data_IF_293386801966
#
_entry.id   IF_293386801966
#
_cell.length_a   1.000
_cell.length_b   1.000
_cell.length_c   1.000
_cell.angle_alpha   90.00
_cell.angle_beta   90.00
_cell.angle_gamma   90.00
#
_symmetry.space_group_name_H-M   'P 1'
#
loop_
_entity.id
_entity.type
_entity.pdbx_description
1 polymer ?
#
# COMPACT_ATOMS: atom_id res chain seq x y z
N UNK A 1 -43.46 9.37 -24.28
CA UNK A 1 -42.59 9.48 -25.41
C UNK A 1 -41.46 9.92 -23.84
N UNK A 2 -40.32 8.97 -23.53
CA UNK A 2 -39.39 9.32 -23.38
C UNK A 2 -39.16 9.50 -21.38
N UNK A 3 -39.15 8.03 -20.73
CA UNK A 3 -38.43 8.42 -19.74
C UNK A 3 -36.76 8.33 -20.39
N UNK A 4 -36.21 8.96 -19.13
CA UNK A 4 -34.96 9.08 -19.52
C UNK A 4 -34.78 8.48 -18.21
N UNK A 5 -34.17 7.02 -18.16
CA UNK A 5 -33.47 6.02 -17.09
C UNK A 5 -32.09 7.08 -17.37
N UNK A 6 -31.70 7.67 -16.06
CA UNK A 6 -30.07 7.95 -15.50
C UNK A 6 -29.83 7.12 -14.83
N UNK A 7 -29.07 5.62 -15.66
CA UNK A 7 -27.92 4.66 -14.56
C UNK A 7 -27.48 5.21 -14.01
N UNK A 8 -27.44 5.29 -12.25
CA UNK A 8 -26.23 5.52 -11.82
C UNK A 8 -25.30 4.50 -11.89
N UNK A 9 -24.26 5.24 -11.87
CA UNK A 9 -22.73 4.67 -11.74
C UNK A 9 -22.47 3.92 -10.79
N UNK A 10 -22.36 2.43 -10.15
CA UNK A 10 -21.68 1.72 -9.24
C UNK A 10 -20.37 2.08 -8.93
N UNK A 11 -20.66 3.30 -7.93
CA UNK A 11 -19.56 3.59 -7.41
C UNK A 11 -19.47 3.51 -5.52
N UNK A 12 -19.29 3.11 -4.73
CA UNK A 12 -19.03 3.05 -3.24
C UNK A 12 -20.01 2.24 -2.44
N UNK A 13 -20.14 0.82 -2.23
CA UNK A 13 -20.00 0.46 -0.88
C UNK A 13 -19.82 -1.54 -1.52
N UNK A 14 -18.28 -1.69 -0.72
CA UNK A 14 -17.61 -2.73 -0.17
C UNK A 14 -16.36 -2.67 -0.16
N UNK A 15 -15.26 -2.66 0.72
CA UNK A 15 -13.80 -2.95 0.06
C UNK A 15 -13.30 -3.46 -0.42
N UNK A 16 -13.58 -3.61 -1.72
CA UNK A 16 -13.14 -3.68 -2.48
C UNK A 16 -12.06 -2.83 -3.23
N UNK A 17 -10.59 -2.62 -3.02
CA UNK A 17 -9.38 -1.61 -3.30
C UNK A 17 -9.10 -1.76 -4.72
N UNK A 18 -9.10 -2.68 -6.07
CA UNK A 18 -8.72 -2.78 -7.06
C UNK A 18 -8.99 -3.19 -8.07
N UNK A 19 -9.55 -2.90 -9.43
CA UNK A 19 -9.73 -3.39 -10.37
C UNK A 19 -8.50 -4.38 -10.54
N UNK A 20 -8.94 -6.07 -11.17
CA UNK A 20 -7.67 -7.23 -11.21
C UNK A 20 -7.08 -6.58 -12.28
N UNK A 21 -5.81 -6.77 -12.01
CA UNK A 21 -4.70 -6.33 -13.42
C UNK A 21 -4.94 -7.36 -14.55
N UNK A 22 -5.15 -6.66 -15.91
CA UNK A 22 -5.93 -7.60 -17.16
C UNK A 22 -4.59 -8.43 -17.23
N UNK A 23 -3.43 -8.30 -16.95
CA UNK A 23 -2.45 -9.39 -17.28
C UNK A 23 -2.26 -10.54 -16.92
N UNK A 24 -3.41 -10.55 -15.30
CA UNK A 24 -3.77 -11.75 -14.89
C UNK A 24 -4.33 -12.85 -15.36
N UNK A 25 -5.15 -12.71 -16.53
CA UNK A 25 -5.45 -13.87 -17.29
C UNK A 25 -4.34 -14.56 -18.17
N UNK A 26 -3.04 -14.02 -18.03
CA UNK A 26 -2.21 -14.24 -18.92
C UNK A 26 -1.06 -15.16 -17.71
N UNK A 27 -1.18 -15.51 -16.44
CA UNK A 27 -0.50 -16.40 -15.85
C UNK A 27 0.75 -17.34 -16.46
N UNK A 28 -0.22 -18.12 -17.06
CA UNK A 28 0.86 -19.13 -18.18
C UNK A 28 2.16 -18.50 -19.15
N UNK A 29 1.29 -17.36 -19.44
CA UNK A 29 2.69 -16.50 -20.47
C UNK A 29 3.51 -16.14 -19.76
N UNK A 30 3.28 -15.11 -18.43
CA UNK A 30 4.15 -15.08 -17.36
C UNK A 30 5.23 -15.87 -17.06
N UNK A 31 4.93 -17.00 -16.49
CA UNK A 31 5.48 -17.94 -16.45
C UNK A 31 6.19 -18.77 -17.28
N UNK A 32 5.77 -18.41 -18.42
CA UNK A 32 6.65 -18.86 -19.57
C UNK A 32 8.31 -17.70 -19.95
N UNK A 33 7.55 -16.78 -19.27
CA UNK A 33 8.52 -15.28 -19.99
C UNK A 33 9.69 -15.07 -19.29
N UNK A 34 8.86 -15.51 -17.40
CA UNK A 34 10.04 -15.93 -16.31
C UNK A 34 11.43 -17.29 -16.52
N UNK A 35 10.85 -18.27 -17.20
CA UNK A 35 11.37 -19.56 -17.38
C UNK A 35 12.33 -18.76 -18.63
N UNK A 36 11.60 -18.86 -19.54
CA UNK A 36 12.87 -17.88 -20.97
C UNK A 36 13.61 -17.16 -20.47
N UNK A 37 13.49 -16.19 -19.61
CA UNK A 37 14.78 -15.12 -19.25
C UNK A 37 15.34 -15.70 -18.43
N UNK A 38 15.04 -17.06 -17.27
CA UNK A 38 15.98 -17.20 -16.45
C UNK A 38 16.59 -18.25 -17.13
N UNK A 39 16.54 -18.72 -18.31
CA UNK A 39 17.18 -20.32 -19.10
C UNK A 39 18.04 -19.37 -20.39
N UNK A 40 17.45 -18.69 -21.35
CA UNK A 40 17.99 -18.05 -22.18
C UNK A 40 17.73 -18.80 -23.47
N UNK A 41 16.08 -19.55 -23.16
CA UNK A 41 15.71 -20.69 -24.58
C UNK A 41 14.53 -21.27 -24.02
N UNK A 42 13.48 -21.17 -25.17
CA UNK A 42 12.86 -21.52 -25.48
C UNK A 42 12.34 -23.21 -24.93
N UNK A 43 13.57 -23.98 -25.44
CA UNK A 43 13.86 -25.20 -25.41
C UNK A 43 13.89 -25.52 -24.06
N UNK A 44 14.96 -25.36 -23.56
CA UNK A 44 15.27 -25.41 -21.71
C UNK A 44 14.37 -24.90 -21.08
N UNK A 45 13.23 -23.59 -21.23
CA UNK A 45 12.18 -23.53 -20.65
C UNK A 45 11.19 -24.58 -20.52
N UNK A 46 10.78 -24.93 -21.70
CA UNK A 46 9.58 -26.01 -22.05
C UNK A 46 10.08 -27.44 -21.60
N UNK A 47 11.41 -27.91 -21.25
CA UNK A 47 11.97 -28.71 -20.10
C UNK A 47 11.41 -28.61 -19.01
N UNK A 48 11.93 -27.84 -18.04
CA UNK A 48 11.36 -26.87 -16.79
C UNK A 48 9.91 -26.91 -16.93
N UNK A 49 9.52 -26.40 -17.34
CA UNK A 49 8.18 -26.10 -17.24
C UNK A 49 7.16 -27.94 -17.49
N UNK A 50 7.25 -28.66 -18.07
CA UNK A 50 6.99 -29.79 -18.20
C UNK A 50 5.70 -29.67 -19.80
N UNK A 51 6.54 -28.41 -20.65
CA UNK A 51 5.62 -28.25 -21.63
C UNK A 51 6.37 -28.21 -22.90
N UNK A 52 5.09 -28.15 -24.13
CA UNK A 52 6.06 -28.45 -24.98
C UNK A 52 6.72 -26.90 -25.55
N UNK A 53 7.64 -27.19 -26.36
CA UNK A 53 8.45 -25.62 -26.86
C UNK A 53 7.34 -24.94 -27.53
N UNK A 54 6.95 -25.32 -29.05
CA UNK A 54 5.23 -24.71 -29.69
C UNK A 54 4.17 -23.98 -28.51
N UNK A 55 4.19 -24.67 -27.00
CA UNK A 55 3.20 -24.24 -26.15
C UNK A 55 3.92 -22.90 -25.45
N UNK A 56 5.55 -22.92 -25.58
CA UNK A 56 6.03 -22.05 -24.50
C UNK A 56 6.06 -20.69 -25.34
N UNK A 57 6.42 -20.92 -26.83
CA UNK A 57 6.29 -19.63 -27.36
C UNK A 57 5.29 -19.07 -27.81
N UNK A 58 3.85 -20.20 -27.85
CA UNK A 58 2.59 -19.66 -27.87
C UNK A 58 2.34 -18.37 -26.62
N UNK A 59 2.72 -18.82 -25.66
CA UNK A 59 2.30 -18.21 -24.21
C UNK A 59 2.79 -17.11 -24.69
N UNK A 60 4.87 -17.36 -24.45
CA UNK A 60 5.20 -15.81 -24.64
C UNK A 60 4.40 -14.94 -25.63
N UNK A 61 4.64 -15.38 -27.09
CA UNK A 61 4.09 -14.15 -27.81
C UNK A 61 2.03 -13.56 -27.61
N UNK A 62 1.59 -14.30 -26.73
CA UNK A 62 0.27 -13.83 -26.01
C UNK A 62 0.25 -12.35 -25.39
N UNK A 63 1.90 -12.66 -24.41
CA UNK A 63 1.87 -11.80 -23.20
C UNK A 63 2.88 -10.62 -23.97
N UNK A 64 3.49 -10.73 -25.16
CA UNK A 64 4.44 -9.71 -26.28
C UNK A 64 3.28 -9.07 -26.88
N UNK A 65 2.06 -9.38 -27.61
CA UNK A 65 0.51 -8.95 -27.92
C UNK A 65 0.39 -8.57 -26.62
N UNK A 66 0.17 -8.45 -25.73
CA UNK A 66 -0.69 -7.69 -24.26
C UNK A 66 0.04 -6.41 -24.13
N UNK A 67 1.85 -7.02 -24.08
CA UNK A 67 2.65 -5.44 -24.13
C UNK A 67 2.52 -4.99 -25.21
N UNK A 68 2.00 -5.22 -26.21
CA UNK A 68 2.49 -4.62 -27.90
C UNK A 68 3.74 -4.22 -28.26
N UNK A 69 4.49 -5.10 -27.65
CA UNK A 69 6.30 -5.23 -27.68
C UNK A 69 6.83 -6.67 -27.62
N UNK A 70 8.24 -6.81 -28.34
CA UNK A 70 8.85 -7.65 -28.23
C UNK A 70 10.03 -7.96 -27.08
N UNK A 71 9.54 -8.72 -26.12
CA UNK A 71 9.76 -8.91 -24.86
C UNK A 71 11.31 -10.03 -25.18
N UNK A 72 11.43 -10.54 -26.06
CA UNK A 72 12.56 -11.53 -26.72
C UNK A 72 13.33 -11.35 -27.78
N UNK A 73 14.45 -11.17 -27.89
CA UNK A 73 15.49 -10.97 -29.54
C UNK A 73 16.11 -12.63 -29.43
N UNK A 74 16.28 -12.94 -30.73
CA UNK A 74 16.98 -14.05 -30.99
C UNK A 74 18.54 -13.62 -31.58
N UNK A 75 18.91 -14.11 -31.22
CA UNK A 75 20.74 -14.54 -31.20
C UNK A 75 21.31 -15.51 -31.47
N UNK A 76 22.80 -15.18 -31.67
CA UNK A 76 23.46 -16.73 -32.64
C UNK A 76 23.69 -17.81 -30.87
N UNK A 77 23.46 -17.44 -29.93
CA UNK A 77 23.86 -18.15 -28.53
C UNK A 77 22.20 -18.49 -27.74
N UNK A 78 21.00 -18.08 -28.50
CA UNK A 78 19.92 -18.43 -27.72
C UNK A 78 18.51 -16.79 -27.88
N UNK A 79 17.92 -16.97 -26.93
CA UNK A 79 16.82 -15.81 -26.88
C UNK A 79 17.32 -15.01 -25.75
N UNK A 80 17.85 -14.22 -26.03
CA UNK A 80 17.61 -12.27 -24.87
C UNK A 80 16.64 -11.76 -24.80
N UNK A 81 16.61 -11.57 -23.25
CA UNK A 81 15.73 -10.37 -22.63
C UNK A 81 15.22 -9.46 -23.48
N UNK A 82 14.76 -8.38 -24.27
CA UNK A 82 14.86 -7.00 -24.24
C UNK A 82 14.69 -5.96 -22.92
N UNK A 83 14.74 -4.77 -23.25
CA UNK A 83 14.90 -4.18 -21.57
C UNK A 83 13.64 -4.83 -20.39
N UNK A 84 12.23 -4.32 -21.91
CA UNK A 84 10.50 -4.55 -21.05
C UNK A 84 10.59 -5.99 -20.81
N UNK A 85 11.28 -6.98 -21.66
CA UNK A 85 11.43 -8.28 -21.35
C UNK A 85 11.95 -8.98 -20.55
N UNK A 86 13.38 -8.15 -19.62
CA UNK A 86 13.96 -8.41 -18.25
C UNK A 86 12.95 -7.82 -17.27
N UNK A 87 12.59 -6.51 -17.52
CA UNK A 87 11.27 -6.12 -16.45
C UNK A 87 10.44 -7.03 -16.43
N UNK A 88 9.62 -7.48 -16.92
CA UNK A 88 8.52 -7.85 -16.82
C UNK A 88 8.79 -9.66 -16.58
N UNK A 89 10.12 -10.34 -16.99
CA UNK A 89 10.59 -11.59 -16.24
C UNK A 89 10.73 -11.06 -14.53
N UNK A 90 11.08 -10.48 -14.16
CA UNK A 90 11.59 -10.05 -12.74
C UNK A 90 10.68 -10.00 -12.29
N UNK A 91 9.26 -9.09 -12.57
CA UNK A 91 8.45 -8.85 -11.78
C UNK A 91 7.15 -10.16 -11.94
N UNK A 92 7.64 -11.42 -13.07
CA UNK A 92 6.70 -12.19 -12.60
C UNK A 92 7.54 -13.37 -12.00
N UNK A 93 8.49 -13.24 -11.80
CA UNK A 93 9.52 -14.42 -10.60
C UNK A 93 8.74 -13.76 -9.67
N UNK A 94 9.19 -12.67 -9.09
CA UNK A 94 8.84 -12.75 -8.02
C UNK A 94 7.19 -12.25 -7.76
N UNK A 95 6.18 -12.30 -8.63
CA UNK A 95 4.69 -12.70 -8.71
C UNK A 95 4.92 -14.44 -8.56
N UNK A 96 5.94 -15.04 -9.12
CA UNK A 96 5.45 -16.87 -8.68
C UNK A 96 5.95 -16.95 -7.46
N UNK A 97 6.88 -16.47 -6.77
CA UNK A 97 7.64 -16.76 -5.46
C UNK A 97 6.69 -16.48 -4.44
N UNK A 98 6.04 -15.00 -5.00
CA UNK A 98 4.66 -15.06 -3.33
C UNK A 98 3.48 -16.25 -3.51
N UNK A 99 3.48 -16.41 -5.00
CA UNK A 99 2.20 -17.44 -5.27
C UNK A 99 3.06 -18.80 -4.52
N UNK A 100 3.74 -19.27 -4.21
CA UNK A 100 4.43 -20.57 -3.90
C UNK A 100 4.70 -20.22 -2.24
N UNK A 101 5.09 -19.18 -1.72
CA UNK A 101 5.46 -18.49 -0.85
C UNK A 101 3.91 -18.97 -0.14
N UNK A 102 2.76 -18.21 -0.44
CA UNK A 102 1.53 -18.49 -0.16
C UNK A 102 0.89 -19.49 -0.08
N UNK A 103 1.26 -20.92 -0.50
CA UNK A 103 1.06 -21.75 -0.61
C UNK A 103 1.53 -23.08 0.31
N UNK A 104 2.77 -22.19 0.33
CA UNK A 104 3.79 -22.90 1.85
C UNK A 104 3.48 -22.49 3.12
N UNK A 105 3.15 -21.43 3.38
CA UNK A 105 2.71 -20.74 4.55
C UNK A 105 1.33 -21.40 5.12
N UNK A 106 0.47 -21.46 3.97
CA UNK A 106 -0.94 -21.90 3.95
C UNK A 106 -0.80 -23.47 4.49
N UNK A 107 0.22 -24.51 3.86
CA UNK A 107 0.26 -25.85 4.43
C UNK A 107 0.90 -25.70 6.22
N UNK A 108 2.08 -24.79 6.41
CA UNK A 108 2.75 -24.55 7.34
C UNK A 108 1.85 -24.51 8.42
N UNK A 109 0.47 -23.93 8.53
CA UNK A 109 -0.19 -23.27 9.20
C UNK A 109 -1.39 -24.09 9.73
N UNK A 110 -1.54 -25.00 8.84
CA UNK A 110 -2.25 -26.40 9.51
C UNK A 110 -2.20 -27.23 10.77
N UNK A 111 -3.20 -27.53 11.36
CA UNK A 111 -3.10 -28.79 12.28
C UNK A 111 -2.18 -29.99 11.83
N UNK A 112 -1.16 -30.63 13.32
CA UNK A 112 -0.52 -31.89 12.94
C UNK A 112 -1.24 -32.87 12.61
N UNK A 113 -0.79 -33.44 11.31
CA UNK A 113 -1.49 -34.47 10.85
C UNK A 113 -2.65 -34.40 9.67
N UNK A 114 -3.24 -33.32 9.45
CA UNK A 114 -3.63 -32.76 7.86
C UNK A 114 -2.33 -32.72 6.96
N UNK A 115 -2.03 -33.81 6.36
CA UNK A 115 -1.48 -33.84 4.98
C UNK A 115 -0.03 -33.18 4.81
N UNK A 116 0.93 -33.24 5.23
CA UNK A 116 2.55 -33.19 5.14
C UNK A 116 3.68 -33.72 3.72
N UNK A 117 2.80 -34.55 2.92
CA UNK A 117 3.77 -35.46 2.50
C UNK A 117 3.41 -34.76 0.80
N UNK A 118 4.48 -34.16 0.56
CA UNK A 118 4.82 -34.70 -0.85
C UNK A 118 4.34 -33.77 -1.75
N UNK A 119 4.71 -32.63 -2.34
CA UNK A 119 4.48 -32.20 -3.82
C UNK A 119 4.85 -31.12 -3.68
N UNK A 120 5.79 -30.36 -3.64
CA UNK A 120 6.07 -28.56 -3.39
C UNK A 120 6.35 -28.56 -4.91
N UNK A 121 6.18 -27.44 -5.51
CA UNK A 121 6.08 -26.89 -6.62
C UNK A 121 5.20 -27.14 -8.08
N UNK A 122 3.77 -27.94 -7.56
CA UNK A 122 3.11 -28.11 -8.38
C UNK A 122 1.69 -26.67 -8.71
N UNK A 123 1.12 -26.06 -7.87
CA UNK A 123 0.83 -24.87 -7.68
C UNK A 123 0.62 -23.51 -8.66
N UNK A 124 1.78 -22.92 -8.84
CA UNK A 124 2.51 -22.02 -9.94
C UNK A 124 1.79 -22.83 -11.20
N UNK A 125 2.12 -24.15 -11.13
CA UNK A 125 1.67 -24.77 -12.68
C UNK A 125 0.19 -24.70 -13.55
N UNK A 126 -0.41 -24.86 -12.15
CA UNK A 126 -2.20 -24.89 -11.81
C UNK A 126 -2.76 -24.29 -11.44
N UNK A 127 -2.43 -22.98 -10.70
CA UNK A 127 -3.19 -21.88 -10.50
C UNK A 127 -3.79 -21.12 -11.63
N UNK A 128 -5.40 -20.90 -11.27
CA UNK A 128 -5.62 -20.01 -12.11
C UNK A 128 -5.88 -18.23 -12.18
N UNK A 129 -6.16 -17.49 -12.64
CA UNK A 129 -6.56 -16.12 -12.35
C UNK A 129 -8.24 -15.81 -11.91
N UNK A 130 -8.58 -16.87 -11.95
CA UNK A 130 -9.94 -17.20 -11.39
C UNK A 130 -10.07 -17.11 -9.86
N UNK A 131 -9.48 -18.22 -9.67
CA UNK A 131 -9.52 -19.16 -8.15
C UNK A 131 -8.72 -17.78 -7.39
N UNK A 132 -7.80 -16.78 -8.03
CA UNK A 132 -7.26 -16.06 -7.35
C UNK A 132 -7.75 -14.93 -7.22
N UNK A 133 -8.77 -14.62 -8.22
CA UNK A 133 -9.82 -13.41 -8.09
C UNK A 133 -11.23 -13.73 -6.97
N UNK A 134 -11.12 -14.65 -6.96
CA UNK A 134 -12.01 -15.36 -5.95
C UNK A 134 -11.91 -15.37 -4.49
N UNK A 135 -10.66 -15.60 -4.10
CA UNK A 135 -10.08 -15.63 -3.01
C UNK A 135 -9.90 -13.94 -2.19
N UNK A 136 -9.75 -13.13 -3.11
CA UNK A 136 -9.36 -11.59 -2.90
C UNK A 136 -11.07 -11.45 -2.58
N UNK A 137 -12.27 -11.94 -3.50
CA UNK A 137 -13.41 -11.26 -3.82
C UNK A 137 -14.24 -12.00 -2.54
N UNK A 138 -13.78 -13.51 -1.82
CA UNK A 138 -14.40 -13.61 -0.71
C UNK A 138 -14.03 -13.10 0.91
N UNK A 139 -12.70 -12.51 0.77
CA UNK A 139 -12.01 -12.10 1.60
C UNK A 139 -12.78 -10.51 1.62
N UNK A 140 -13.28 -9.43 1.00
CA UNK A 140 -13.83 -8.68 0.93
C UNK A 140 -14.97 -8.40 1.25
N UNK A 141 -16.18 -9.11 0.82
CA UNK A 141 -17.72 -9.40 0.87
C UNK A 141 -17.89 -10.70 2.02
N UNK A 142 -17.26 -11.70 2.29
CA UNK A 142 -17.77 -12.55 3.52
C UNK A 142 -18.85 -13.18 2.66
N UNK A 143 -19.14 -13.24 1.68
CA UNK A 143 -20.21 -13.52 0.67
C UNK A 143 -19.97 -14.39 -0.50
N UNK A 144 -20.12 -15.48 -0.72
CA UNK A 144 -19.95 -16.08 -2.00
C UNK A 144 -20.70 -15.42 -3.56
N UNK A 145 -22.07 -15.11 -2.78
CA UNK A 145 -23.15 -14.50 -3.75
C UNK A 145 -22.84 -12.86 -3.90
N UNK A 146 -22.25 -12.06 -2.98
CA UNK A 146 -21.45 -10.85 -3.76
C UNK A 146 -20.20 -11.02 -3.86
N UNK A 147 -19.26 -12.08 -3.85
CA UNK A 147 -18.56 -12.37 -4.53
C UNK A 147 -18.34 -12.30 -5.61
N UNK A 148 -19.64 -12.71 -6.14
CA UNK A 148 -19.72 -13.33 -7.82
C UNK A 148 -20.06 -12.31 -8.18
N UNK A 149 -21.41 -11.41 -7.51
CA UNK A 149 -21.70 -10.15 -8.21
C UNK A 149 -20.80 -8.79 -8.56
N UNK A 150 -19.55 -9.13 -7.99
CA UNK A 150 -18.16 -7.79 -7.58
C UNK A 150 -17.38 -8.73 -9.22
N UNK A 151 -17.47 -9.69 -9.00
CA UNK A 151 -17.12 -10.39 -10.50
C UNK A 151 -17.49 -10.79 -11.78
N UNK A 152 -18.60 -10.42 -11.46
CA UNK A 152 -19.61 -10.54 -12.77
C UNK A 152 -19.80 -12.35 -13.39
N UNK A 153 -19.60 -13.04 -12.16
CA UNK A 153 -19.77 -14.56 -12.23
C UNK A 153 -20.98 -14.88 -12.02
N UNK A 154 -21.11 -16.31 -12.23
CA UNK A 154 -22.56 -17.11 -11.35
C UNK A 154 -21.59 -17.36 -9.50
N UNK A 155 -22.70 -17.81 -8.67
CA UNK A 155 -22.47 -18.09 -7.35
C UNK A 155 -21.77 -19.64 -7.63
N UNK A 156 -21.86 -20.41 -8.64
CA UNK A 156 -21.18 -21.47 -8.59
C UNK A 156 -19.79 -21.79 -9.15
N UNK A 157 -19.51 -20.83 -10.08
CA UNK A 157 -18.17 -20.55 -10.28
C UNK A 157 -17.44 -20.09 -9.71
N UNK A 158 -17.71 -19.17 -8.39
CA UNK A 158 -17.08 -18.58 -7.54
C UNK A 158 -16.49 -19.74 -6.66
N UNK A 159 -17.74 -20.59 -6.51
CA UNK A 159 -17.70 -21.72 -5.60
C UNK A 159 -16.62 -22.29 -5.89
N UNK A 160 -16.59 -22.82 -7.33
CA UNK A 160 -15.63 -23.99 -7.88
C UNK A 160 -13.91 -23.46 -7.99
N UNK A 161 -14.35 -22.42 -8.14
CA UNK A 161 -12.60 -21.82 -7.94
C UNK A 161 -12.06 -21.50 -7.11
N UNK A 162 -12.80 -21.25 -5.73
CA UNK A 162 -12.55 -21.48 -4.11
C UNK A 162 -11.99 -22.87 -3.75
N UNK A 163 -12.64 -23.93 -4.22
CA UNK A 163 -12.54 -25.72 -4.17
C UNK A 163 -11.47 -25.58 -4.73
N UNK A 164 -11.48 -25.43 -6.31
CA UNK A 164 -10.04 -25.64 -6.72
C UNK A 164 -8.65 -25.16 -6.43
N UNK A 165 -8.53 -23.97 -5.59
CA UNK A 165 -7.84 -22.94 -4.66
C UNK A 165 -7.23 -23.54 -3.86
N UNK A 166 -7.92 -24.43 -2.56
CA UNK A 166 -8.11 -25.31 -1.62
C UNK A 166 -7.56 -26.55 -1.67
N UNK A 167 -7.99 -27.12 -3.09
CA UNK A 167 -7.30 -28.06 -3.26
C UNK A 167 -6.04 -28.60 -3.70
N UNK A 168 -5.64 -27.24 -4.86
CA UNK A 168 -4.28 -26.78 -5.36
C UNK A 168 -3.36 -26.47 -3.87
N UNK A 169 -3.58 -25.65 -3.11
CA UNK A 169 -3.07 -25.47 -2.02
C UNK A 169 -2.42 -25.96 -1.06
N UNK A 170 -3.91 -27.32 -1.21
CA UNK A 170 -3.55 -28.24 0.01
C UNK A 170 -3.81 -27.89 1.39
N UNK A 171 -4.90 -26.87 1.45
CA UNK A 171 -4.93 -26.53 2.99
C UNK A 171 -6.40 -25.70 2.34
N UNK A 172 -7.03 -26.00 3.80
CA UNK A 172 -8.15 -25.17 3.96
C UNK A 172 -7.93 -23.69 4.43
N UNK A 173 -8.57 -22.83 3.35
CA UNK A 173 -8.40 -21.49 3.49
C UNK A 173 -9.44 -20.65 3.98
N UNK A 174 -11.02 -21.43 4.29
CA UNK A 174 -12.24 -21.07 4.02
C UNK A 174 -12.37 -22.00 5.06
N UNK A 175 -13.77 -21.55 6.38
CA UNK A 175 -15.05 -22.11 6.87
C UNK A 175 -15.98 -21.10 6.60
N UNK A 176 -16.95 -21.52 7.08
CA UNK A 176 -18.61 -20.92 7.27
C UNK A 176 -18.66 -20.91 8.97
N UNK A 177 -19.10 -19.74 8.80
CA UNK A 177 -19.83 -19.15 9.83
C UNK A 177 -21.21 -18.73 10.04
N UNK A 178 -22.02 -18.50 11.10
CA UNK A 178 -23.21 -17.87 11.03
C UNK A 178 -23.25 -16.58 10.31
N UNK A 179 -22.18 -15.71 9.93
CA UNK A 179 -22.13 -14.45 9.70
C UNK A 179 -21.66 -14.48 8.01
N UNK A 180 -21.72 -16.04 7.20
CA UNK A 180 -20.56 -15.83 6.42
C UNK A 180 -19.87 -16.90 5.83
N UNK A 181 -19.11 -15.97 4.57
CA UNK A 181 -17.77 -17.00 4.62
C UNK A 181 -16.44 -16.38 5.41
N UNK A 182 -15.79 -17.20 6.02
CA UNK A 182 -14.27 -16.23 6.55
C UNK A 182 -13.12 -16.95 6.11
N UNK A 183 -12.14 -16.57 6.05
CA UNK A 183 -10.94 -17.36 6.03
C UNK A 183 -10.06 -17.94 6.77
N UNK A 184 -9.71 -19.00 7.11
CA UNK A 184 -8.72 -19.32 8.26
C UNK A 184 -7.85 -18.55 8.30
N UNK A 185 -6.44 -19.08 9.05
CA UNK A 185 -5.21 -18.36 9.65
C UNK A 185 -4.40 -18.95 8.00
N UNK A 186 -4.78 -19.82 7.65
CA UNK A 186 -4.04 -20.38 6.29
C UNK A 186 -4.54 -19.70 4.85
N UNK A 187 -5.77 -19.01 5.04
CA UNK A 187 -6.52 -18.50 3.94
C UNK A 187 -6.07 -16.99 4.15
N UNK A 188 -5.70 -16.45 5.52
CA UNK A 188 -4.95 -15.21 5.42
C UNK A 188 -3.94 -14.66 5.25
N UNK A 189 -2.77 -15.72 5.53
CA UNK A 189 -1.27 -15.94 4.60
C UNK A 189 -1.83 -15.82 3.47
N UNK A 190 -2.36 -16.92 2.60
CA UNK A 190 -2.28 -16.93 1.16
C UNK A 190 -3.37 -15.63 0.64
N UNK A 191 -4.09 -15.08 1.35
CA UNK A 191 -4.48 -14.26 0.77
C UNK A 191 -3.08 -12.76 0.70
N UNK A 192 -2.60 -12.20 1.71
CA UNK A 192 -1.74 -11.55 1.60
C UNK A 192 -0.74 -11.75 0.48
N UNK A 193 -0.20 -12.75 0.32
CA UNK A 193 1.29 -13.86 -0.64
C UNK A 193 0.08 -13.32 -2.08
N UNK A 194 -0.84 -13.61 -2.38
CA UNK A 194 -2.04 -13.49 -3.72
C UNK A 194 -2.02 -11.93 -3.94
N UNK A 195 -2.37 -10.93 -2.37
CA UNK A 195 -2.16 -9.57 -2.91
C UNK A 195 -0.76 -9.36 -3.03
N UNK A 196 0.24 -9.28 -2.47
CA UNK A 196 1.01 -9.55 -3.47
C UNK A 196 1.32 -9.50 -4.67
N UNK A 197 1.28 -10.28 -5.76
CA UNK A 197 0.81 -11.07 -6.79
C UNK A 197 0.72 -10.47 -7.34
N UNK A 198 -1.03 -9.93 -6.84
CA UNK A 198 -1.62 -8.60 -8.06
C UNK A 198 -1.06 -7.31 -8.24
N UNK A 199 -0.28 -6.96 -6.93
CA UNK A 199 0.44 -5.77 -7.19
C UNK A 199 1.88 -6.25 -8.03
N UNK A 200 2.63 -6.92 -8.25
CA UNK A 200 3.60 -7.62 -9.55
C UNK A 200 2.43 -7.36 -10.46
N UNK A 201 1.29 -8.03 -10.64
CA UNK A 201 0.78 -7.63 -12.01
C UNK A 201 0.63 -6.37 -12.42
N UNK A 202 -0.15 -5.32 -11.03
CA UNK A 202 -0.22 -3.91 -11.81
C UNK A 202 0.77 -3.37 -11.99
N UNK A 203 1.94 -3.80 -11.40
CA UNK A 203 3.52 -3.13 -11.74
C UNK A 203 3.83 -3.37 -12.72
N UNK A 204 3.61 -4.54 -13.55
CA UNK A 204 3.75 -4.91 -15.11
C UNK A 204 2.98 -4.04 -15.58
N UNK A 205 1.61 -3.62 -15.64
CA UNK A 205 0.86 -2.76 -16.61
C UNK A 205 1.37 -1.32 -16.69
N UNK A 206 1.78 -1.16 -15.51
CA UNK A 206 2.59 0.42 -15.13
C UNK A 206 3.72 0.33 -16.30
N UNK A 207 4.52 -0.67 -15.93
CA UNK A 207 5.78 -0.50 -16.76
C UNK A 207 5.63 -0.68 -18.41
N UNK A 208 4.53 -1.54 -18.81
CA UNK A 208 4.73 -1.73 -20.44
C UNK A 208 3.55 -0.19 -20.17
N UNK A 209 2.81 0.43 -19.69
CA UNK A 209 1.98 1.43 -20.11
C UNK A 209 3.43 2.63 -20.44
N UNK A 210 4.50 2.90 -19.49
CA UNK A 210 5.62 4.20 -19.56
C UNK A 210 6.63 3.18 -20.31
N UNK A 211 6.52 2.25 -21.22
CA UNK A 211 7.19 1.68 -22.32
C UNK A 211 6.92 2.25 -23.54
N UNK A 212 6.07 2.65 -23.40
CA UNK A 212 4.96 3.23 -24.29
C UNK A 212 4.61 4.72 -24.39
N UNK A 213 5.86 5.01 -23.57
CA UNK A 213 5.68 7.03 -23.31
C UNK A 213 3.92 7.47 -22.27
N UNK A 214 3.70 6.36 -21.88
CA UNK A 214 2.49 6.91 -21.27
C UNK A 214 2.47 6.04 -19.21
N UNK A 215 3.04 7.26 -18.82
CA UNK A 215 2.93 6.71 -16.96
C UNK A 215 1.22 6.96 -16.66
N UNK A 216 1.04 5.64 -16.58
CA UNK A 216 -0.26 5.01 -15.38
C UNK A 216 -0.47 4.55 -15.07
N UNK A 217 -1.37 4.47 -14.31
CA UNK A 217 -1.57 3.25 -12.85
C UNK A 217 -2.61 4.11 -11.85
N UNK A 218 -2.18 3.39 -10.95
CA UNK A 218 -2.86 3.18 -9.74
C UNK A 218 -2.31 3.73 -8.25
N UNK A 219 -1.87 4.79 -7.61
CA UNK A 219 -0.64 4.80 -6.67
C UNK A 219 -1.66 5.09 -5.26
N UNK A 220 -1.85 3.82 -4.21
CA UNK A 220 -2.47 4.19 -3.09
C UNK A 220 -1.48 4.35 -1.93
N UNK A 221 -1.83 5.79 -1.21
CA UNK A 221 -0.78 6.54 -0.37
C UNK A 221 -1.57 6.69 0.94
N UNK A 222 -0.85 6.08 1.94
CA UNK A 222 -0.88 5.62 3.90
C UNK A 222 -0.60 7.30 4.28
N UNK A 223 -1.28 7.75 4.33
CA UNK A 223 -0.92 9.14 5.33
C UNK A 223 -0.88 9.18 6.51
N UNK A 224 0.25 9.57 7.16
CA UNK A 224 0.08 9.81 8.74
C UNK A 224 0.35 11.45 8.91
N UNK A 225 -0.87 11.36 10.60
CA UNK A 225 -0.83 12.85 10.71
C UNK A 225 0.26 13.48 10.56
N UNK A 226 0.43 15.12 10.85
CA UNK A 226 1.42 15.66 10.78
C UNK A 226 2.76 15.92 9.88
N UNK A 227 2.29 15.41 8.79
CA UNK A 227 3.66 15.03 8.17
C UNK A 227 3.03 15.79 6.88
N UNK A 228 1.39 15.82 6.29
CA UNK A 228 1.06 15.62 5.03
C UNK A 228 0.70 17.34 4.35
N UNK A 229 0.73 18.05 5.29
CA UNK A 229 -0.71 19.25 5.14
C UNK A 229 0.40 20.25 4.23
N UNK A 230 1.98 20.49 3.67
CA UNK A 230 1.95 20.88 2.39
C UNK A 230 2.87 20.12 1.41
N UNK A 231 3.64 19.68 1.61
CA UNK A 231 4.59 18.79 0.98
C UNK A 231 3.84 17.71 -0.18
N UNK A 232 2.84 16.43 0.56
CA UNK A 232 1.80 15.70 0.00
C UNK A 232 1.44 16.21 -1.02
N UNK A 233 0.43 17.48 -0.90
CA UNK A 233 -0.58 18.34 -2.24
C UNK A 233 0.12 18.96 -3.24
N UNK A 234 1.20 19.42 -2.81
CA UNK A 234 2.61 19.49 -3.60
C UNK A 234 3.04 18.59 -4.83
N UNK A 235 3.73 17.32 -3.68
CA UNK A 235 3.76 16.42 -4.85
C UNK A 235 2.93 16.27 -5.66
N UNK A 236 1.94 15.90 -4.91
CA UNK A 236 0.08 15.20 -5.82
C UNK A 236 0.07 15.54 -7.20
N UNK A 237 -0.27 17.54 -6.67
CA UNK A 237 0.11 17.95 -8.10
C UNK A 237 0.21 18.21 -9.01
N UNK A 238 2.08 18.22 -8.46
CA UNK A 238 3.33 18.09 -9.39
C UNK A 238 2.87 16.68 -10.49
N UNK A 239 2.64 15.66 -9.78
CA UNK A 239 2.89 14.35 -10.58
C UNK A 239 1.47 14.22 -10.97
N UNK A 240 0.41 14.83 -10.90
CA UNK A 240 -0.75 14.44 -11.56
C UNK A 240 -1.16 15.87 -12.24
N UNK A 241 -0.93 16.48 -12.71
CA UNK A 241 -0.07 17.46 -13.97
C UNK A 241 0.72 16.82 -14.88
N UNK A 242 1.92 16.41 -14.39
CA UNK A 242 2.61 16.17 -15.72
C UNK A 242 2.26 14.45 -16.06
N UNK A 243 1.35 13.25 -15.33
CA UNK A 243 0.77 12.32 -15.76
C UNK A 243 -0.71 12.18 -15.41
N UNK A 244 -1.58 12.65 -16.12
CA UNK A 244 -3.19 12.80 -15.72
C UNK A 244 -3.66 11.41 -16.02
N UNK A 245 -3.45 10.29 -16.20
CA UNK A 245 -3.80 9.02 -16.60
C UNK A 245 -3.20 8.36 -14.78
N UNK A 246 -2.65 8.87 -14.02
CA UNK A 246 -2.18 8.39 -13.14
C UNK A 246 -3.00 9.15 -11.47
N UNK A 247 -4.02 7.99 -11.06
CA UNK A 247 -4.93 8.13 -10.19
C UNK A 247 -4.01 7.90 -8.57
N UNK A 248 -3.95 8.90 -8.15
CA UNK A 248 -3.30 8.73 -6.60
C UNK A 248 -4.42 8.97 -5.88
N UNK A 249 -4.27 7.66 -5.07
CA UNK A 249 -5.56 7.71 -3.78
C UNK A 249 -4.38 7.79 -2.66
N UNK A 250 -5.21 9.12 -1.55
CA UNK A 250 -4.84 9.15 -0.13
C UNK A 250 -5.58 8.61 1.08
N UNK A 251 -5.37 7.49 1.73
CA UNK A 251 -5.85 7.08 2.97
C UNK A 251 -5.21 7.69 4.56
N UNK A 252 -5.96 7.66 5.83
CA UNK A 252 -5.49 8.37 6.94
C UNK A 252 -5.53 6.79 7.41
N UNK A 253 -4.63 6.59 8.65
CA UNK A 253 -4.12 5.54 9.27
C UNK A 253 -3.89 5.74 10.88
N UNK A 254 -3.69 4.67 11.44
CA UNK A 254 -2.80 4.84 12.11
C UNK A 254 -1.67 4.23 11.68
N UNK A 255 -0.21 4.16 12.13
CA UNK A 255 1.08 3.52 12.11
C UNK A 255 0.84 2.08 11.50
N UNK A 256 -0.09 1.35 12.37
CA UNK A 256 -0.15 -0.05 12.51
C UNK A 256 -0.92 -0.43 11.40
N UNK A 257 -2.07 0.34 11.46
CA UNK A 257 -2.79 0.15 10.28
C UNK A 257 -2.50 0.03 8.96
N UNK A 258 -1.64 1.53 8.69
CA UNK A 258 -0.86 1.23 7.25
C UNK A 258 0.08 0.58 7.49
N UNK A 259 1.06 0.04 7.89
CA UNK A 259 1.46 -0.82 8.02
C UNK A 259 1.17 -2.13 7.62
N UNK A 260 -0.09 -2.36 8.21
CA UNK A 260 -0.73 -3.97 7.87
C UNK A 260 -0.29 -3.90 6.34
N UNK A 261 -1.39 -2.69 5.78
CA UNK A 261 -1.78 -2.47 4.81
C UNK A 261 -0.77 -2.35 4.04
N UNK A 262 0.50 -1.60 4.01
CA UNK A 262 1.50 -1.80 3.30
C UNK A 262 2.22 -3.44 3.12
N UNK A 263 2.11 -4.32 3.86
CA UNK A 263 2.32 -5.75 4.03
C UNK A 263 1.36 -6.91 3.46
N UNK A 264 0.25 -6.07 3.30
CA UNK A 264 -0.73 -6.87 2.32
C UNK A 264 -0.87 -6.38 1.29
N UNK A 265 -0.34 -5.41 0.56
CA UNK A 265 -0.14 -4.66 -0.59
C UNK A 265 -1.09 -4.05 -1.08
N UNK A 266 -2.07 -3.25 0.26
CA UNK A 266 -3.38 -2.80 -0.09
C UNK A 266 -3.20 -1.31 -0.21
N UNK A 267 -1.87 -0.73 0.21
CA UNK A 267 -1.19 0.17 0.00
C UNK A 267 0.28 0.04 -0.63
N UNK A 268 0.50 1.14 -1.22
CA UNK A 268 1.99 1.11 -2.13
C UNK A 268 3.51 1.82 -1.03
N UNK A 269 3.14 3.09 -0.77
CA UNK A 269 3.96 3.65 0.39
C UNK A 269 3.04 4.22 1.33
N UNK A 270 3.62 4.49 2.66
CA UNK A 270 3.01 5.24 3.79
C UNK A 270 4.37 6.47 3.89
N UNK A 271 3.31 7.38 3.96
CA UNK A 271 4.27 9.16 4.05
C UNK A 271 4.32 9.89 5.37
N UNK A 272 4.87 10.05 5.90
CA UNK A 272 5.33 10.03 7.29
C UNK A 272 6.02 10.46 8.34
N UNK A 273 5.78 10.63 9.54
CA UNK A 273 7.12 10.60 10.65
C UNK A 273 7.91 9.21 10.74
N UNK A 274 8.92 8.84 10.43
CA UNK A 274 9.70 7.89 10.26
C UNK A 274 9.91 7.27 12.06
N UNK A 275 9.77 5.85 11.74
CA UNK A 275 9.93 4.73 13.09
C UNK A 275 11.15 3.91 12.93
N UNK A 276 11.59 3.50 13.98
CA UNK A 276 12.80 2.17 14.00
C UNK A 276 12.02 1.25 12.98
N UNK A 277 12.55 1.08 12.07
CA UNK A 277 12.41 -0.17 10.68
C UNK A 277 11.90 -1.33 11.10
N UNK A 278 10.36 -1.75 10.82
CA UNK A 278 9.97 -2.78 10.89
C UNK A 278 10.52 -3.92 9.63
N UNK A 279 10.52 -4.95 10.19
CA UNK A 279 10.72 -6.25 9.48
C UNK A 279 10.19 -6.06 7.80
N UNK A 280 10.91 -6.35 6.54
CA UNK A 280 9.97 -6.22 5.54
C UNK A 280 9.98 -4.89 4.48
N UNK A 281 10.39 -3.85 5.39
CA UNK A 281 9.99 -2.19 5.56
C UNK A 281 11.27 -1.60 5.46
N UNK A 282 11.49 -0.69 4.11
CA UNK A 282 12.65 0.26 4.00
C UNK A 282 11.87 1.65 4.15
N UNK A 283 12.78 2.21 4.74
CA UNK A 283 12.47 3.81 4.88
C UNK A 283 13.57 4.35 3.98
N UNK A 284 12.99 5.78 3.03
CA UNK A 284 13.39 6.90 2.92
C UNK A 284 13.35 8.27 3.41
N UNK A 285 14.32 9.02 4.16
CA UNK A 285 14.33 10.01 5.09
C UNK A 285 14.08 10.91 3.68
N UNK A 286 12.86 12.07 3.89
CA UNK A 286 13.14 13.48 2.58
C UNK A 286 13.34 14.96 3.36
N UNK A 287 12.74 15.16 4.71
CA UNK A 287 13.14 15.97 5.16
C UNK A 287 13.04 16.08 6.47
N UNK A 288 13.14 17.23 7.94
CA UNK A 288 13.04 16.84 8.85
C UNK A 288 12.12 17.99 9.48
N UNK A 289 11.11 18.04 10.01
CA UNK A 289 9.84 19.00 10.37
C UNK A 289 10.25 19.02 12.13
N UNK A 290 10.01 20.13 12.57
CA UNK A 290 9.82 20.44 14.21
C UNK A 290 8.30 20.14 14.22
N UNK A 291 7.92 19.71 15.83
CA UNK A 291 6.77 20.65 16.31
C UNK A 291 6.67 22.05 16.70
N UNK A 292 5.52 22.33 16.94
CA UNK A 292 4.92 23.38 17.65
C UNK A 292 3.62 23.34 18.02
N UNK A 293 4.11 24.30 19.30
CA UNK A 293 2.65 24.13 19.82
C UNK A 293 1.43 25.52 19.55
N UNK A 294 0.32 25.01 19.55
CA UNK A 294 -0.71 26.11 19.30
C UNK A 294 -1.82 25.84 20.16
N UNK A 295 -2.32 27.13 20.27
CA UNK A 295 -3.38 28.37 21.42
C UNK A 295 -4.10 29.10 20.62
N UNK A 296 -5.54 29.06 20.65
CA UNK A 296 -6.31 29.87 19.89
C UNK A 296 -6.05 31.77 20.12
N UNK A 297 -6.54 32.29 19.85
CA UNK A 297 -6.02 33.78 19.15
C UNK A 297 -6.69 34.22 20.91
N UNK A 298 -6.04 35.21 21.43
CA UNK A 298 -6.21 35.89 22.76
C UNK A 298 -5.75 34.61 23.83
N UNK A 299 -5.50 33.35 23.47
CA UNK A 299 -5.36 32.44 24.63
C UNK A 299 -4.31 33.19 25.97
N UNK A 300 -4.82 32.81 27.29
CA UNK A 300 -4.02 33.54 28.46
C UNK A 300 -2.45 32.95 28.39
N UNK A 301 -2.05 32.23 27.96
CA UNK A 301 -0.41 32.02 28.10
C UNK A 301 0.18 32.65 27.23
N UNK A 302 -0.20 33.31 26.01
CA UNK A 302 0.13 34.17 25.34
C UNK A 302 1.10 36.25 25.90
N UNK A 303 0.22 36.39 26.75
CA UNK A 303 0.36 37.21 27.90
C UNK A 303 1.23 37.53 28.33
N UNK A 304 2.22 36.54 28.76
CA UNK A 304 3.32 36.16 29.34
C UNK A 304 4.65 36.59 28.60
N UNK A 305 5.10 37.45 29.29
CA UNK A 305 6.63 37.76 28.29
C UNK A 305 7.79 37.00 28.35
N UNK A 306 7.50 36.18 29.50
CA UNK A 306 8.98 34.79 29.84
C UNK A 306 8.42 33.43 29.92
N UNK A 307 7.15 33.28 28.66
CA UNK A 307 6.86 31.72 28.65
C UNK A 307 7.30 30.73 28.40
N UNK A 308 7.34 29.68 29.35
CA UNK A 308 8.10 28.34 29.32
C UNK A 308 7.60 27.36 29.39
N UNK A 309 7.53 26.18 29.48
CA UNK A 309 7.17 24.71 29.53
C UNK A 309 6.33 24.53 30.54
N UNK A 310 6.81 24.73 32.00
CA UNK A 310 6.15 24.95 33.00
C UNK A 310 5.02 25.56 33.35
N UNK A 311 5.10 26.79 32.35
CA UNK A 311 3.88 27.16 32.44
C UNK A 311 2.24 26.94 31.79
N UNK A 312 2.79 25.95 31.23
CA UNK A 312 1.58 25.23 30.03
C UNK A 312 1.11 23.89 31.07
N UNK A 313 1.58 23.67 31.77
CA UNK A 313 1.21 22.38 32.52
C UNK A 313 -0.21 22.62 33.29
N UNK A 314 -0.77 24.21 33.51
CA UNK A 314 -1.97 24.30 33.85
C UNK A 314 -3.11 24.34 32.92
N UNK A 315 -2.84 24.08 31.68
CA UNK A 315 -3.64 24.40 30.82
C UNK A 315 -4.37 22.99 30.39
N UNK A 316 -5.05 22.21 29.75
CA UNK A 316 -5.45 20.99 29.49
C UNK A 316 -4.90 21.16 27.91
N UNK A 317 -5.12 19.74 27.27
CA UNK A 317 -4.07 19.35 26.31
C UNK A 317 -5.17 18.65 24.96
N UNK A 318 -4.43 19.17 23.86
CA UNK A 318 -5.78 17.99 22.52
C UNK A 318 -3.84 17.11 22.33
N UNK A 319 -4.06 16.04 23.17
CA UNK A 319 -2.92 15.09 22.93
C UNK A 319 -2.47 14.07 21.22
N UNK A 320 -1.38 14.12 20.98
CA UNK A 320 -1.49 13.38 19.93
C UNK A 320 -1.69 11.79 20.65
N UNK A 321 -2.10 11.06 20.06
CA UNK A 321 -2.54 9.53 20.60
C UNK A 321 -0.98 8.70 21.48
N UNK A 322 -1.03 7.95 22.51
CA UNK A 322 0.14 7.61 23.49
C UNK A 322 0.82 6.98 22.20
N UNK A 323 1.97 6.79 22.17
CA UNK A 323 3.58 5.93 21.94
C UNK A 323 3.24 6.65 20.30
N UNK A 324 2.77 7.22 19.78
CA UNK A 324 3.35 8.35 18.11
C UNK A 324 4.53 9.08 18.48
N UNK A 325 5.06 9.11 17.00
CA UNK A 325 6.29 10.25 17.30
C UNK A 325 6.02 11.74 18.41
N UNK A 326 5.02 12.22 17.95
CA UNK A 326 4.76 13.43 18.46
C UNK A 326 4.06 13.41 19.63
N UNK A 327 3.75 12.79 20.32
CA UNK A 327 3.97 12.02 21.63
C UNK A 327 4.74 12.15 22.33
N UNK A 328 5.62 10.97 22.15
CA UNK A 328 7.17 10.75 22.56
C UNK A 328 7.51 11.76 22.76
N UNK A 329 7.87 13.11 21.34
CA UNK A 329 8.56 13.92 21.74
C UNK A 329 8.43 15.11 22.41
N UNK A 330 6.95 15.48 22.72
CA UNK A 330 6.58 16.16 23.79
C UNK A 330 6.97 16.02 25.39
N UNK A 331 6.12 14.37 25.44
CA UNK A 331 7.04 14.37 27.20
C UNK A 331 8.54 13.88 27.02
N UNK A 332 9.13 13.98 26.15
CA UNK A 332 10.56 14.08 26.07
C UNK A 332 10.89 15.49 26.33
N UNK A 333 10.37 16.60 25.64
CA UNK A 333 10.62 17.91 25.88
C UNK A 333 10.51 18.53 27.36
N UNK A 334 9.20 17.78 27.74
CA UNK A 334 9.02 18.10 29.10
C UNK A 334 9.62 17.27 30.24
N UNK A 335 10.14 16.28 29.88
CA UNK A 335 10.85 15.30 31.09
C UNK A 335 12.46 15.65 30.80
N UNK A 336 12.96 16.52 29.85
CA UNK A 336 14.27 16.90 29.38
C UNK A 336 14.32 18.16 30.51
N UNK A 337 13.20 18.67 30.94
CA UNK A 337 12.83 19.91 31.70
C UNK A 337 12.89 19.42 33.33
N UNK A 338 12.70 18.23 33.94
CA UNK A 338 12.22 17.72 35.06
C UNK A 338 10.44 17.90 35.39
N UNK A 339 10.31 18.20 33.91
CA UNK A 339 8.62 17.95 34.17
C UNK A 339 7.56 17.46 34.16
N UNK A 340 6.89 16.86 34.63
CA UNK A 340 6.04 16.21 34.59
C UNK A 340 5.54 16.48 33.05
N UNK A 341 4.53 15.31 32.25
CA UNK A 341 4.13 15.45 31.35
C UNK A 341 2.90 16.35 31.04
N UNK A 342 2.49 17.23 30.36
CA UNK A 342 1.08 17.55 30.23
C UNK A 342 -0.56 16.82 30.45
N UNK A 343 -1.82 17.22 31.08
CA UNK A 343 -2.78 16.18 31.46
C UNK A 343 -3.38 15.90 30.08
N UNK A 344 -3.88 14.38 30.02
CA UNK A 344 -3.78 13.77 28.78
C UNK A 344 -5.49 13.95 28.92
N UNK A 345 -6.56 14.50 28.80
CA UNK A 345 -8.00 14.57 28.47
C UNK A 345 -8.56 14.19 27.53
N UNK A 346 -7.87 14.42 26.50
CA UNK A 346 -8.50 14.40 25.27
C UNK A 346 -6.79 14.01 24.23
N UNK A 347 -7.24 12.68 24.05
CA UNK A 347 -6.47 11.91 22.74
C UNK A 347 -6.64 12.11 21.63
N UNK A 348 -6.32 12.60 20.01
CA UNK A 348 -6.51 12.23 18.58
C UNK A 348 -5.37 12.26 17.55
N UNK A 349 -5.60 11.77 17.03
CA UNK A 349 -4.98 11.51 15.55
C UNK A 349 -5.44 12.53 14.37
N UNK A 350 -6.13 12.85 14.91
CA UNK A 350 -7.08 13.73 13.62
C UNK A 350 -6.76 15.30 13.94
N UNK A 351 -6.00 16.08 12.95
CA UNK A 351 -5.92 17.48 13.31
C UNK A 351 -6.57 18.10 13.03
N UNK A 352 -7.47 18.34 12.00
CA UNK A 352 -8.58 19.08 11.81
C UNK A 352 -9.62 18.87 13.17
N UNK A 353 -9.91 18.12 13.78
CA UNK A 353 -10.43 18.17 15.36
C UNK A 353 -9.45 18.96 16.32
N UNK A 354 -8.71 18.58 16.44
CA UNK A 354 -7.48 19.17 17.21
C UNK A 354 -7.31 20.98 16.83
N UNK A 355 -7.53 21.13 15.79
CA UNK A 355 -6.95 22.79 15.59
C UNK A 355 -8.74 23.09 15.79
N UNK A 356 -9.66 22.67 15.82
CA UNK A 356 -11.06 23.05 16.03
C UNK A 356 -11.18 23.05 17.21
N UNK A 357 -10.71 22.58 18.34
CA UNK A 357 -10.93 21.80 19.90
C UNK A 357 -9.87 23.29 19.86
N UNK A 358 -8.41 23.33 19.79
CA UNK A 358 -8.11 24.69 19.88
C UNK A 358 -8.74 25.97 20.15
N UNK A 359 -8.84 26.22 18.78
CA UNK A 359 -9.34 27.57 17.96
C UNK A 359 -10.75 27.64 18.89
N UNK A 360 -11.72 26.87 19.65
CA UNK A 360 -12.84 27.55 20.41
C UNK A 360 -12.55 27.33 21.91
N UNK A 361 -11.21 26.72 22.51
CA UNK A 361 -11.05 26.62 24.09
C UNK A 361 -9.75 27.04 24.74
N UNK A 362 -9.44 27.13 25.86
CA UNK A 362 -8.07 27.36 26.64
C UNK A 362 -7.55 26.17 26.01
N UNK A 363 -7.75 24.97 25.42
CA UNK A 363 -6.58 23.94 25.22
C UNK A 363 -5.39 24.42 24.45
N UNK A 364 -4.75 23.52 24.29
CA UNK A 364 -3.62 23.76 23.75
C UNK A 364 -2.90 22.66 22.71
N UNK A 365 -1.92 22.06 21.57
CA UNK A 365 -2.02 21.71 20.92
C UNK A 365 -0.94 21.22 19.98
N UNK A 366 -0.38 20.11 20.08
CA UNK A 366 0.60 19.83 19.67
C UNK A 366 0.60 19.70 17.35
N UNK A 367 1.23 19.98 17.42
CA UNK A 367 1.03 19.97 15.65
C UNK A 367 2.57 20.25 14.59
N UNK A 368 2.74 20.20 13.43
CA UNK A 368 4.11 20.60 12.62
C UNK A 368 4.12 22.12 12.27
N UNK A 369 5.36 22.66 13.03
CA UNK A 369 5.25 24.29 12.76
C UNK A 369 4.93 24.71 11.30
N UNK A 370 5.23 23.91 10.43
CA UNK A 370 4.97 24.35 8.97
C UNK A 370 3.43 24.51 9.07
N UNK A 371 2.53 23.80 9.16
CA UNK A 371 1.38 23.69 9.34
C UNK A 371 0.75 24.93 10.82
N UNK A 372 1.43 24.83 11.37
CA UNK A 372 1.21 26.19 12.65
C UNK A 372 1.32 27.65 12.00
N UNK A 373 2.42 27.44 11.37
CA UNK A 373 2.61 28.75 10.25
C UNK A 373 1.61 29.22 9.71
N UNK A 374 1.12 27.93 8.86
CA UNK A 374 0.00 28.32 7.63
C UNK A 374 -1.31 28.62 8.38
N UNK A 375 -1.81 27.79 9.44
CA UNK A 375 -2.82 28.33 10.46
C UNK A 375 -2.89 29.73 10.85
N UNK A 376 -1.89 29.85 11.74
CA UNK A 376 -1.35 31.16 11.82
C UNK A 376 -1.92 32.27 11.52
N UNK A 377 -0.95 32.27 10.05
CA UNK A 377 -1.10 33.81 8.96
C UNK A 377 -2.36 33.71 8.43
N UNK A 378 -3.81 32.19 8.63
CA UNK A 378 -5.14 32.57 8.36
C UNK A 378 -5.53 32.82 9.41
N UNK A 379 -4.98 33.41 10.80
CA UNK A 379 -5.62 33.76 11.96
C UNK A 379 -6.57 32.25 12.75
N UNK A 380 -6.35 31.25 12.49
CA UNK A 380 -6.85 29.98 13.28
C UNK A 380 -6.42 29.72 14.01
N UNK A 381 -5.08 29.91 14.63
CA UNK A 381 -4.54 29.45 15.79
C UNK A 381 -3.39 31.31 16.39
N UNK A 382 -1.86 30.94 17.44
CA UNK A 382 -1.28 31.37 17.18
C UNK A 382 0.01 30.27 17.83
N UNK A 383 1.15 30.40 17.13
CA UNK A 383 1.89 29.65 17.98
C UNK A 383 2.62 30.12 19.30
N UNK A 384 2.53 29.50 20.08
CA UNK A 384 2.82 29.51 21.37
C UNK A 384 4.72 29.26 21.38
N UNK A 385 4.86 30.62 21.74
CA UNK A 385 6.53 30.90 21.73
C UNK A 385 7.22 30.18 22.73
N UNK A 386 7.44 29.11 22.82
CA UNK A 386 8.12 27.84 23.63
C UNK A 386 9.11 27.01 22.51
N UNK A 387 10.37 26.90 22.33
CA UNK A 387 11.01 26.56 21.69
C UNK A 387 11.17 24.72 22.27
N UNK A 388 10.52 23.89 21.41
CA UNK A 388 10.89 22.58 21.41
C UNK A 388 12.01 21.48 20.42
N UNK A 389 12.90 22.04 20.83
CA UNK A 389 14.47 21.80 19.88
C UNK A 389 14.51 19.91 20.00
N UNK A 390 13.87 19.57 20.94
CA UNK A 390 13.86 18.07 20.69
C UNK A 390 12.73 17.18 20.22
N UNK A 391 12.53 18.20 19.47
CA UNK A 391 10.87 17.74 18.85
C UNK A 391 10.83 17.58 17.34
N UNK A 392 11.96 17.26 16.88
CA UNK A 392 12.51 17.35 15.34
C UNK A 392 12.52 16.38 15.19
N UNK A 393 11.45 15.58 13.58
CA UNK A 393 11.09 14.35 13.51
C UNK A 393 11.13 14.17 12.02
N UNK A 394 12.58 13.51 11.40
CA UNK A 394 12.42 12.91 10.02
C UNK A 394 11.14 12.68 9.69
N UNK A 395 10.49 13.26 8.52
CA UNK A 395 9.78 12.67 7.56
C UNK A 395 10.04 12.45 6.36
N UNK A 396 9.34 11.35 6.11
CA UNK A 396 9.44 10.29 4.85
C UNK A 396 8.69 9.66 4.27
N UNK A 397 9.15 8.53 3.59
CA UNK A 397 8.36 7.40 3.13
C UNK A 397 8.68 5.84 3.42
N UNK A 398 7.71 5.21 3.41
CA UNK A 398 8.29 3.59 4.18
C UNK A 398 7.58 3.00 2.66
N UNK A 399 8.14 1.74 2.31
CA UNK A 399 8.13 0.93 1.05
C UNK A 399 8.38 -0.42 1.79
N UNK A 400 8.03 -1.52 0.77
CA UNK A 400 8.34 -3.07 1.43
C UNK A 400 9.67 -2.59 0.68
N UNK A 401 10.07 -3.80 1.32
CA UNK A 401 11.83 -4.03 1.31
C UNK A 401 12.08 -4.48 -0.30
N UNK A 402 11.42 -5.35 -0.58
CA UNK A 402 11.45 -6.21 -1.78
C UNK A 402 10.88 -5.11 -3.08
N UNK A 403 10.14 -3.91 -2.45
CA UNK A 403 9.90 -3.15 -3.31
C UNK A 403 10.56 -2.46 -4.69
N UNK A 404 10.75 -2.91 -6.20
CA UNK A 404 10.79 -2.43 -6.62
C UNK A 404 9.90 -1.50 -7.69
N UNK A 405 9.56 -0.41 -7.55
CA UNK A 405 8.72 0.61 -7.60
C UNK A 405 8.08 0.23 -9.20
N UNK A 406 6.47 0.45 -9.16
CA UNK A 406 6.04 0.42 -10.69
C UNK A 406 6.35 2.33 -11.78
N UNK A 407 6.32 2.24 -12.64
CA UNK A 407 6.58 3.23 -13.33
C UNK A 407 5.78 4.29 -12.98
N UNK A 408 4.35 4.47 -12.39
CA UNK A 408 3.73 5.66 -11.49
C UNK A 408 3.94 5.46 -10.50
N UNK A 409 4.47 4.53 -9.38
CA UNK A 409 4.66 4.81 -8.04
C UNK A 409 6.14 5.78 -8.21
N UNK A 410 7.08 5.40 -8.96
CA UNK A 410 8.61 5.73 -8.62
C UNK A 410 8.30 7.37 -9.79
N UNK A 411 7.56 7.88 -10.18
CA UNK A 411 6.83 9.22 -10.52
C UNK A 411 6.16 9.88 -8.99
N UNK A 412 5.28 9.22 -8.80
CA UNK A 412 4.87 9.57 -7.12
C UNK A 412 5.81 9.63 -6.28
N UNK A 413 7.20 9.26 -5.74
CA UNK A 413 7.91 9.13 -5.14
C UNK A 413 9.31 10.23 -5.65
N UNK A 414 9.26 10.40 -6.84
CA UNK A 414 10.14 11.32 -7.39
C UNK A 414 9.39 13.03 -6.93
N UNK A 415 8.24 12.79 -7.42
CA UNK A 415 7.62 14.05 -7.11
C UNK A 415 7.39 14.69 -5.53
N UNK A 416 7.46 13.52 -4.55
CA UNK A 416 7.50 13.78 -3.14
C UNK A 416 8.84 14.38 -2.44
N UNK A 417 10.10 13.64 -3.80
CA UNK A 417 11.84 14.27 -3.34
C UNK A 417 11.71 15.58 -3.64
N UNK A 418 11.41 15.53 -4.94
CA UNK A 418 11.45 17.49 -5.26
C UNK A 418 10.63 18.70 -4.66
N UNK A 419 9.56 18.21 -4.05
CA UNK A 419 8.65 18.85 -3.36
C UNK A 419 8.81 18.66 -1.73
N UNK A 420 9.74 17.45 -1.53
CA UNK A 420 10.91 18.28 -0.01
C UNK A 420 11.70 18.89 -0.25
N UNK A 421 12.57 19.52 -1.46
CA UNK A 421 13.37 20.37 -1.22
C UNK A 421 13.44 21.66 -1.27
N UNK A 422 11.51 21.86 -1.68
CA UNK A 422 11.33 23.34 -1.63
C UNK A 422 10.69 23.71 -0.40
N UNK A 423 10.85 22.42 0.96
CA UNK A 423 9.65 22.44 2.14
C UNK A 423 10.23 23.39 3.18
#
# INVERSE_FOLDING_TARGET
MHTAGGRMSPGAASGWPHALPGIADRLKGLRCVAAVAAHGSAVRAADMLCLSQPAVTRAVLEVEKFCAASLFERGARGMFATVLGARIAQRAQRLFDHLEAGATEAVALMPEGEGRDGMQGRFCASVSAASLKALVAIAASASEAHAAQALGQSQPSVHRALRDLESLARARLLWKSVRGTRLTDAGEAMLRRVKLAFAEMRAMESDIASWHGNVRGRVVIGALPLSVTLFLPQAIQAVTQAHPEVEVVVIDGTYESLLRQLSHADIDVIVGALRPAAAGVRQEALFDEPLAIIARPGHPCLARRSLALRHLLQWDWVMPPNGTPASLALLEAFAAQGLPGPGQTLQTNNTTLARAMVGTTDRLALTSLRQARADALAGLVCLVPVALPQTMRSIGVALRESDDPSSDLAAVLAAMREASSDS
#
